data_IF_706949762945
#
_entry.id   IF_706949762945
#
_cell.length_a   1.000
_cell.length_b   1.000
_cell.length_c   1.000
_cell.angle_alpha   90.00
_cell.angle_beta   90.00
_cell.angle_gamma   90.00
#
_symmetry.space_group_name_H-M   'P 1'
#
loop_
_entity.id
_entity.type
_entity.pdbx_description
1 polymer ?
#
# COMPACT_ATOMS: atom_id res chain seq x y z
N UNK A 1 -6.79 10.29 27.04
CA UNK A 1 -6.92 9.18 25.73
C UNK A 1 -6.58 7.82 25.73
N UNK A 2 -7.58 6.96 26.09
CA UNK A 2 -7.33 5.43 26.81
C UNK A 2 -7.01 4.32 25.52
N UNK A 3 -5.47 4.16 25.63
CA UNK A 3 -4.66 3.29 24.75
C UNK A 3 -5.88 1.56 24.55
N UNK A 4 -6.10 1.09 23.60
CA UNK A 4 -6.71 -0.30 24.03
C UNK A 4 -5.61 -1.34 24.56
N UNK A 5 -5.60 -2.37 25.44
CA UNK A 5 -4.76 -3.18 26.09
C UNK A 5 -6.40 -4.18 26.27
N UNK A 6 -5.92 -5.85 24.99
CA UNK A 6 -6.70 -6.09 25.65
C UNK A 6 -7.20 -6.55 27.28
N UNK A 7 -8.12 -7.34 27.40
CA UNK A 7 -8.50 -7.73 28.21
C UNK A 7 -8.69 -9.40 27.67
N UNK A 8 -7.50 -9.61 28.20
CA UNK A 8 -7.37 -11.47 27.90
C UNK A 8 -8.52 -12.25 29.02
N UNK A 9 -9.57 -12.41 28.79
CA UNK A 9 -10.71 -13.35 29.16
C UNK A 9 -10.41 -14.94 29.49
N UNK A 10 -9.30 -15.15 29.57
CA UNK A 10 -8.90 -16.41 30.01
C UNK A 10 -9.29 -17.62 29.05
N UNK A 11 -9.47 -17.19 27.53
CA UNK A 11 -9.34 -18.81 26.76
C UNK A 11 -8.35 -18.66 26.01
N UNK A 12 -8.07 -19.75 25.16
CA UNK A 12 -6.99 -20.19 24.01
C UNK A 12 -7.21 -19.07 23.12
N UNK A 13 -8.29 -18.76 22.64
CA UNK A 13 -8.70 -17.69 21.36
C UNK A 13 -8.97 -16.49 21.66
N UNK A 14 -8.34 -15.03 21.46
CA UNK A 14 -8.82 -13.77 21.73
C UNK A 14 -9.96 -13.35 20.84
N UNK A 15 -11.11 -13.20 21.97
CA UNK A 15 -12.46 -12.90 21.39
C UNK A 15 -12.49 -11.58 22.02
N UNK A 16 -13.64 -10.85 21.48
CA UNK A 16 -14.11 -9.46 21.82
C UNK A 16 -15.86 -9.64 22.36
N UNK A 17 -16.31 -9.70 23.18
CA UNK A 17 -17.78 -9.76 23.77
C UNK A 17 -18.72 -8.70 23.27
N UNK A 18 -20.22 -8.83 22.86
CA UNK A 18 -21.00 -8.03 22.27
C UNK A 18 -20.61 -6.67 23.91
N UNK A 19 -21.10 -7.24 24.59
CA UNK A 19 -20.71 -6.63 26.08
C UNK A 19 -19.50 -4.81 26.04
N UNK A 20 -17.97 -5.73 25.86
CA UNK A 20 -16.78 -5.48 25.73
C UNK A 20 -16.97 -4.32 24.58
N UNK A 21 -17.62 -4.37 23.17
CA UNK A 21 -18.00 -3.72 22.10
C UNK A 21 -18.67 -2.58 22.25
N UNK A 22 -20.08 -2.88 23.43
CA UNK A 22 -20.97 -1.48 24.05
C UNK A 22 -20.17 -0.90 24.93
N UNK A 23 -19.47 -1.14 25.46
CA UNK A 23 -18.87 -0.54 26.66
C UNK A 23 -17.49 0.35 25.90
N UNK A 24 -17.17 0.09 24.64
CA UNK A 24 -16.09 1.00 24.17
C UNK A 24 -16.25 2.63 23.95
N UNK A 25 -15.49 3.48 24.86
CA UNK A 25 -15.51 5.02 24.60
C UNK A 25 -14.93 5.33 23.33
N UNK A 26 -15.73 6.05 22.77
CA UNK A 26 -15.76 6.60 21.56
C UNK A 26 -15.45 8.30 21.51
N UNK A 27 -15.14 9.12 20.43
CA UNK A 27 -14.95 10.65 20.73
C UNK A 27 -16.26 10.06 20.02
N UNK A 28 -17.23 11.37 19.58
CA UNK A 28 -18.19 11.06 19.20
C UNK A 28 -18.37 12.66 19.09
N UNK A 29 -18.48 13.35 18.21
CA UNK A 29 -18.04 14.91 18.19
C UNK A 29 -19.42 15.35 17.03
N UNK A 30 -19.76 16.14 17.05
CA UNK A 30 -21.08 17.08 16.45
C UNK A 30 -20.75 16.32 14.83
N UNK A 31 -22.27 15.94 14.73
CA UNK A 31 -22.71 15.60 12.89
C UNK A 31 -21.69 16.26 12.12
N UNK A 32 -21.80 17.96 12.05
CA UNK A 32 -20.70 18.65 10.92
C UNK A 32 -19.26 18.25 11.13
N UNK A 33 -18.60 17.69 12.09
CA UNK A 33 -17.45 17.89 12.65
C UNK A 33 -16.95 16.58 11.69
N UNK A 34 -17.79 15.12 12.41
CA UNK A 34 -17.91 14.23 11.44
C UNK A 34 -17.39 14.39 9.90
N UNK A 35 -18.53 15.00 9.62
CA UNK A 35 -18.68 15.19 7.91
C UNK A 35 -17.29 15.79 7.12
N UNK A 36 -17.25 16.51 8.40
CA UNK A 36 -15.68 17.39 7.74
C UNK A 36 -14.94 16.35 7.70
N UNK A 37 -14.44 15.62 8.84
CA UNK A 37 -13.54 14.88 9.20
C UNK A 37 -13.51 13.63 7.61
N UNK A 38 -14.48 13.02 7.53
CA UNK A 38 -15.20 12.52 6.80
C UNK A 38 -14.22 12.36 5.33
N UNK A 39 -15.09 14.03 5.18
CA UNK A 39 -14.84 14.70 3.83
C UNK A 39 -12.86 14.35 3.30
N UNK A 40 -12.66 15.09 4.58
CA UNK A 40 -11.11 15.32 4.46
C UNK A 40 -10.71 13.75 4.19
N UNK A 41 -10.81 12.64 4.93
CA UNK A 41 -10.21 11.64 4.80
C UNK A 41 -10.28 11.00 3.07
N UNK A 42 -11.55 10.84 3.14
CA UNK A 42 -12.19 10.67 1.74
C UNK A 42 -11.34 11.12 0.40
N UNK A 43 -10.76 12.23 0.63
CA UNK A 43 -10.05 13.17 -0.49
C UNK A 43 -8.41 12.61 -0.26
N UNK A 44 -7.97 12.20 1.10
CA UNK A 44 -6.46 12.13 1.19
C UNK A 44 -6.34 10.54 0.63
N UNK A 45 -7.96 9.78 1.18
CA UNK A 45 -7.13 8.22 0.47
C UNK A 45 -7.67 8.24 -1.09
N UNK A 46 -8.68 8.62 -1.29
CA UNK A 46 -8.18 8.96 -3.16
C UNK A 46 -7.18 9.07 -3.30
N UNK A 47 -6.55 10.46 -3.09
CA UNK A 47 -5.21 10.44 -3.59
C UNK A 47 -4.11 9.66 -3.82
N UNK A 48 -4.14 8.89 -2.42
CA UNK A 48 -3.00 7.61 -1.89
C UNK A 48 -3.49 6.70 -3.09
N UNK A 49 -4.94 6.08 -3.11
CA UNK A 49 -5.15 4.99 -3.73
C UNK A 49 -4.28 5.42 -5.63
N UNK A 50 -4.75 6.45 -5.97
CA UNK A 50 -4.17 7.07 -7.35
C UNK A 50 -2.86 6.88 -7.67
N UNK A 51 -2.11 7.30 -6.31
CA UNK A 51 -0.58 7.37 -6.30
C UNK A 51 -0.04 5.70 -6.49
N UNK A 52 -0.91 4.90 -5.73
CA UNK A 52 -0.18 3.24 -5.39
C UNK A 52 -0.68 2.50 -6.76
N UNK A 53 -1.81 3.19 -7.37
CA UNK A 53 -2.10 2.83 -9.45
C UNK A 53 -1.17 3.14 -10.15
N UNK A 54 -0.33 4.18 -9.78
CA UNK A 54 0.29 4.52 -11.00
C UNK A 54 1.73 4.24 -10.93
N UNK A 55 2.04 3.66 -8.93
CA UNK A 55 3.54 3.14 -8.86
C UNK A 55 3.81 1.48 -9.56
N UNK A 56 1.95 0.77 -9.42
CA UNK A 56 1.95 -0.33 -9.84
C UNK A 56 2.38 -0.54 -11.34
N UNK A 57 1.67 0.34 -11.84
CA UNK A 57 1.31 0.37 -12.92
C UNK A 57 2.96 0.68 -14.00
N UNK A 58 3.36 1.72 -13.23
CA UNK A 58 5.44 2.05 -13.52
C UNK A 58 5.88 0.25 -13.10
N UNK A 59 5.62 0.15 -12.40
CA UNK A 59 6.46 -1.56 -12.04
C UNK A 59 6.12 -2.31 -12.82
N UNK A 60 5.03 -2.48 -13.20
CA UNK A 60 4.46 -3.79 -14.38
C UNK A 60 5.31 -3.35 -15.70
N UNK A 61 5.08 -1.91 -16.49
CA UNK A 61 5.87 -1.64 -17.33
C UNK A 61 7.19 -1.72 -17.36
N UNK A 62 7.91 -1.34 -16.15
CA UNK A 62 9.40 -1.71 -16.03
C UNK A 62 9.90 -3.02 -16.35
N UNK A 63 8.75 -4.25 -15.27
CA UNK A 63 9.14 -5.82 -15.49
C UNK A 63 8.85 -6.18 -16.90
N UNK A 64 7.94 -5.73 -17.77
CA UNK A 64 7.59 -6.07 -19.28
C UNK A 64 8.81 -5.18 -20.25
N UNK A 65 9.51 -4.10 -19.79
CA UNK A 65 10.79 -3.39 -20.64
C UNK A 65 11.94 -4.39 -19.93
N UNK A 66 12.00 -4.94 -18.84
CA UNK A 66 13.02 -5.59 -18.96
C UNK A 66 13.31 -7.52 -19.25
N UNK A 67 12.13 -7.88 -19.51
CA UNK A 67 11.84 -9.03 -20.11
C UNK A 67 12.50 -8.76 -21.64
N UNK A 68 11.21 -7.39 -22.14
CA UNK A 68 11.77 -7.61 -24.02
C UNK A 68 13.19 -6.90 -24.18
N UNK A 69 14.22 -6.22 -22.76
CA UNK A 69 15.09 -5.78 -23.32
C UNK A 69 16.15 -6.86 -23.04
N UNK A 70 15.86 -7.82 -22.12
CA UNK A 70 16.59 -9.50 -22.29
C UNK A 70 16.52 -10.50 -23.29
N UNK A 71 14.83 -10.11 -23.77
CA UNK A 71 14.65 -10.91 -25.07
C UNK A 71 15.32 -10.87 -26.12
N UNK A 72 15.24 -9.33 -26.89
CA UNK A 72 16.73 -8.57 -27.78
C UNK A 72 17.60 -8.49 -27.67
N UNK A 73 18.64 -8.81 -26.17
CA UNK A 73 19.52 -8.99 -26.14
C UNK A 73 20.26 -10.51 -26.66
N UNK A 74 19.38 -11.37 -26.23
CA UNK A 74 19.58 -12.64 -26.30
C UNK A 74 19.25 -13.18 -27.67
N UNK A 75 18.19 -12.98 -28.33
CA UNK A 75 18.26 -13.03 -30.02
C UNK A 75 19.05 -11.90 -30.74
N UNK A 76 20.02 -11.12 -30.06
CA UNK A 76 21.08 -10.72 -31.12
C UNK A 76 20.76 -9.55 -31.96
N UNK A 77 19.41 -8.72 -31.41
CA UNK A 77 18.59 -7.51 -31.78
C UNK A 77 19.07 -6.32 -31.24
N UNK A 78 19.62 -6.54 -30.29
CA UNK A 78 20.91 -5.73 -29.32
C UNK A 78 22.07 -6.62 -28.80
N UNK A 79 23.32 -5.82 -29.93
CA UNK A 79 24.37 -6.32 -29.39
C UNK A 79 25.18 -5.81 -27.91
N UNK A 80 25.09 -6.59 -27.01
CA UNK A 80 25.50 -6.04 -25.49
C UNK A 80 27.28 -6.04 -25.48
N UNK A 81 27.93 -6.80 -26.79
CA UNK A 81 29.67 -6.86 -26.65
C UNK A 81 30.12 -5.83 -26.80
N UNK A 82 29.09 -4.94 -27.94
CA UNK A 82 30.16 -3.92 -28.35
C UNK A 82 29.94 -2.81 -26.84
N UNK A 83 28.94 -2.82 -26.07
CA UNK A 83 28.87 -1.89 -25.48
C UNK A 83 29.79 -2.27 -24.16
N UNK A 84 29.86 -3.65 -24.07
CA UNK A 84 31.18 -3.98 -22.97
C UNK A 84 32.26 -3.30 -22.79
N UNK A 85 32.77 -3.68 -23.99
CA UNK A 85 34.17 -2.39 -24.51
C UNK A 85 34.18 -1.44 -24.03
N UNK A 86 33.28 -0.32 -24.35
CA UNK A 86 33.23 0.95 -23.99
C UNK A 86 33.27 0.92 -22.49
N UNK A 87 32.67 0.28 -21.71
CA UNK A 87 32.83 0.41 -20.14
C UNK A 87 34.16 -0.06 -19.50
N UNK A 88 34.77 -0.86 -20.41
CA UNK A 88 36.27 -1.22 -20.11
C UNK A 88 37.31 -0.07 -20.44
N UNK A 89 37.40 0.82 -21.30
CA UNK A 89 38.06 1.64 -21.89
C UNK A 89 38.21 3.43 -20.85
#
# INVERSE_FOLDING_TARGET
MHFLAPEMTGVSVPHISPSQIASFPICLPSRKIQDEIVTYLARAITKFESLILTATNAITLLKERRAALISAAVTGKIDVRAQSKALAA
#
